data_IF_299197353289
#
_entry.id   IF_299197353289
#
_cell.length_a   1.000
_cell.length_b   1.000
_cell.length_c   1.000
_cell.angle_alpha   90.00
_cell.angle_beta   90.00
_cell.angle_gamma   90.00
#
_symmetry.space_group_name_H-M   'P 1'
#
loop_
_entity.id
_entity.type
_entity.pdbx_description
1 polymer ?
#
# COMPACT_ATOMS: atom_id res chain seq x y z
N UNK A 1 47.13 32.74 22.79
CA UNK A 1 45.68 33.05 21.84
C UNK A 1 44.79 31.93 21.31
N UNK A 2 43.34 31.54 21.98
CA UNK A 2 42.96 30.68 21.25
C UNK A 2 41.66 31.43 21.49
N UNK A 3 41.28 31.42 20.30
CA UNK A 3 39.73 31.71 20.02
C UNK A 3 39.11 30.80 19.58
N UNK A 4 37.87 30.89 20.11
CA UNK A 4 36.50 30.12 19.70
C UNK A 4 36.21 30.19 18.34
N UNK A 5 35.76 28.54 17.37
CA UNK A 5 34.28 29.19 16.86
C UNK A 5 33.62 27.29 17.46
N UNK A 6 32.69 27.34 18.69
CA UNK A 6 31.74 26.62 18.87
C UNK A 6 30.64 26.95 17.82
N UNK A 7 30.38 26.72 16.98
CA UNK A 7 28.57 27.27 16.62
C UNK A 7 28.02 26.18 15.29
N UNK A 8 27.81 24.98 15.56
CA UNK A 8 26.84 24.16 14.85
C UNK A 8 25.78 23.75 15.56
N UNK A 9 25.11 24.19 16.03
CA UNK A 9 23.89 23.03 17.27
C UNK A 9 22.69 24.22 16.90
N UNK A 10 21.96 24.59 15.92
CA UNK A 10 20.87 24.86 15.55
C UNK A 10 19.83 23.95 14.61
N UNK A 11 18.67 23.73 14.97
CA UNK A 11 17.45 23.39 14.29
C UNK A 11 17.10 22.00 13.96
N UNK A 12 17.60 20.78 14.48
CA UNK A 12 16.78 19.52 14.52
C UNK A 12 15.27 19.22 15.32
N UNK A 13 14.57 20.38 15.49
CA UNK A 13 13.44 20.32 16.33
C UNK A 13 12.01 20.36 14.96
N UNK A 14 12.40 21.11 13.88
CA UNK A 14 11.39 21.30 13.05
C UNK A 14 11.04 19.98 12.35
N UNK A 15 11.82 19.08 11.85
CA UNK A 15 11.78 17.98 11.04
C UNK A 15 10.97 16.94 12.20
N UNK A 16 11.91 16.83 13.28
CA UNK A 16 10.83 15.61 14.04
C UNK A 16 9.76 15.58 13.94
N UNK A 17 8.58 17.05 14.45
CA UNK A 17 7.81 17.73 14.23
C UNK A 17 6.89 16.97 12.95
N UNK A 18 7.33 17.69 11.70
CA UNK A 18 7.10 16.59 10.66
C UNK A 18 7.21 15.21 10.39
N UNK A 19 8.02 14.36 11.12
CA UNK A 19 8.22 13.00 10.98
C UNK A 19 6.48 12.53 11.69
N UNK A 20 6.89 12.82 13.07
CA UNK A 20 5.32 12.93 14.15
C UNK A 20 4.33 13.06 13.51
N UNK A 21 4.13 14.00 12.48
CA UNK A 21 2.97 14.11 12.05
C UNK A 21 2.93 13.39 10.60
N UNK A 22 3.95 12.77 9.93
CA UNK A 22 3.57 12.13 8.31
C UNK A 22 3.43 10.46 9.23
N UNK A 23 4.05 10.39 10.59
CA UNK A 23 3.81 8.83 11.25
C UNK A 23 2.00 8.37 11.43
N UNK A 24 2.11 9.90 12.29
CA UNK A 24 0.38 9.61 12.02
C UNK A 24 -0.70 9.88 10.88
N UNK A 25 -0.40 10.26 9.69
CA UNK A 25 -1.01 10.23 9.03
C UNK A 25 -1.36 8.69 8.13
N UNK A 26 0.15 7.89 7.90
CA UNK A 26 0.26 6.95 7.58
C UNK A 26 -0.36 5.91 8.86
N UNK A 27 -0.19 5.68 9.67
CA UNK A 27 -1.15 4.56 10.65
C UNK A 27 -2.67 5.24 10.38
N UNK A 28 -2.71 6.25 9.98
CA UNK A 28 -4.52 6.54 9.56
C UNK A 28 -4.84 5.87 7.93
N UNK A 29 -3.95 5.98 7.32
CA UNK A 29 -4.19 5.54 5.66
C UNK A 29 -4.20 3.82 6.23
N UNK A 30 -3.30 3.42 7.08
CA UNK A 30 -3.15 2.00 7.00
C UNK A 30 -4.45 1.42 7.68
N UNK A 31 -5.00 1.96 8.57
CA UNK A 31 -6.72 1.95 9.57
C UNK A 31 -7.57 1.50 8.12
N UNK A 32 -7.46 2.92 7.33
CA UNK A 32 -8.62 3.15 6.24
C UNK A 32 -8.54 2.35 5.18
N UNK A 33 -7.36 2.01 4.37
CA UNK A 33 -7.04 0.86 3.37
C UNK A 33 -7.42 -0.52 2.94
N UNK A 34 -8.50 -0.67 2.32
CA UNK A 34 -9.17 -1.62 2.07
C UNK A 34 -8.04 -2.78 1.90
N UNK A 35 -8.60 -4.33 2.43
CA UNK A 35 -7.85 -5.39 2.22
C UNK A 35 -7.84 -5.75 0.77
N UNK A 36 -6.68 -5.59 -0.08
CA UNK A 36 -6.63 -6.53 -1.25
C UNK A 36 -6.34 -8.23 -0.91
N UNK A 37 -8.01 -8.41 -1.53
CA UNK A 37 -8.72 -9.94 -1.68
C UNK A 37 -7.27 -10.82 -2.61
N UNK A 38 -6.84 -10.08 -3.89
CA UNK A 38 -6.28 -10.72 -5.32
C UNK A 38 -4.82 -10.63 -4.74
N UNK A 39 -4.46 -10.09 -3.35
CA UNK A 39 -2.86 -10.00 -3.61
C UNK A 39 -2.28 -10.45 -2.07
N UNK A 40 -2.65 -11.50 -1.71
CA UNK A 40 -2.24 -11.64 0.13
C UNK A 40 -1.34 -11.91 0.17
N UNK A 41 -0.70 -11.66 -0.53
CA UNK A 41 1.06 -12.33 -0.07
C UNK A 41 1.52 -10.56 -0.54
N UNK A 42 1.04 -9.53 -1.03
CA UNK A 42 1.30 -8.70 -1.78
C UNK A 42 0.51 -7.04 -1.66
N UNK A 43 0.08 -7.38 -0.19
CA UNK A 43 -0.96 -6.07 -0.24
C UNK A 43 -0.33 -4.79 0.19
N UNK A 44 -0.45 -3.92 -0.75
CA UNK A 44 -0.38 -2.49 -0.82
C UNK A 44 -0.07 -1.66 1.09
N UNK A 45 -0.69 -2.29 1.45
CA UNK A 45 -0.31 -1.88 3.16
C UNK A 45 1.12 -2.16 3.20
N UNK A 46 1.40 -3.27 2.91
CA UNK A 46 3.21 -3.57 2.98
C UNK A 46 4.22 -2.74 2.58
N UNK A 47 3.77 -1.89 1.30
CA UNK A 47 4.70 -0.94 0.31
C UNK A 47 4.09 0.47 1.36
N UNK A 48 3.12 0.48 2.12
CA UNK A 48 2.70 1.78 3.14
C UNK A 48 3.27 1.50 4.29
N UNK A 49 3.58 0.59 4.77
CA UNK A 49 4.26 0.40 6.08
C UNK A 49 5.97 0.56 6.04
N UNK A 50 6.32 0.03 4.72
CA UNK A 50 7.81 -0.06 4.77
C UNK A 50 8.12 1.45 4.42
N UNK A 51 7.58 2.39 3.59
CA UNK A 51 7.77 3.66 3.33
C UNK A 51 7.60 4.78 4.66
N UNK A 52 6.63 4.15 5.69
CA UNK A 52 6.66 4.98 6.77
C UNK A 52 7.45 4.53 8.06
N UNK A 53 8.20 3.57 7.32
CA UNK A 53 9.19 2.80 8.56
C UNK A 53 10.58 4.32 9.15
N UNK A 54 11.00 5.13 8.08
CA UNK A 54 11.41 6.04 8.11
C UNK A 54 11.39 7.22 8.93
N UNK A 55 9.83 7.36 8.88
CA UNK A 55 9.12 8.62 10.49
C UNK A 55 8.88 7.85 11.23
N UNK A 56 9.27 6.69 11.71
CA UNK A 56 8.87 5.82 12.97
C UNK A 56 7.58 5.42 13.42
N UNK A 57 7.10 5.05 11.56
CA UNK A 57 6.14 4.08 11.66
C UNK A 57 5.96 2.79 13.15
N UNK A 58 5.23 1.94 13.68
CA UNK A 58 5.39 0.68 14.14
C UNK A 58 4.71 -0.01 13.51
N UNK A 59 4.68 -1.03 12.64
CA UNK A 59 3.96 -1.97 11.89
C UNK A 59 2.46 -2.30 12.42
N UNK A 60 1.03 -2.09 11.77
CA UNK A 60 0.43 -2.54 13.03
C UNK A 60 0.24 -3.83 12.90
N UNK A 61 0.48 -5.14 11.85
CA UNK A 61 0.32 -6.34 12.27
C UNK A 61 1.58 -6.90 12.32
N UNK A 62 1.40 -8.21 13.82
CA UNK A 62 2.86 -8.90 13.80
C UNK A 62 2.81 -9.45 12.79
N UNK A 63 3.52 -9.92 11.88
CA UNK A 63 3.66 -11.16 10.61
C UNK A 63 2.94 -12.47 10.92
N UNK A 64 2.14 -12.66 10.47
CA UNK A 64 1.67 -14.29 10.49
C UNK A 64 1.95 -14.41 9.12
N UNK A 65 2.89 -15.11 8.76
CA UNK A 65 3.07 -16.05 7.45
C UNK A 65 2.88 -15.79 5.84
N UNK A 66 3.25 -15.00 5.23
CA UNK A 66 3.62 -14.78 4.02
C UNK A 66 5.32 -15.21 3.80
N UNK A 67 5.34 -16.35 3.17
CA UNK A 67 6.94 -16.88 2.12
C UNK A 67 7.56 -15.28 1.77
N UNK A 68 8.17 -15.18 2.33
CA UNK A 68 9.78 -14.48 2.03
C UNK A 68 9.46 -13.97 0.71
N UNK A 69 8.89 -12.99 -0.12
CA UNK A 69 8.52 -12.70 -1.84
C UNK A 69 9.98 -13.14 -2.18
N UNK A 70 9.86 -14.02 -3.24
CA UNK A 70 11.17 -13.99 -4.00
C UNK A 70 11.54 -12.99 -4.37
N UNK A 71 12.71 -12.45 -5.30
CA UNK A 71 13.37 -10.90 -5.72
C UNK A 71 12.84 -11.65 -7.55
N UNK A 72 11.90 -11.35 -8.02
CA UNK A 72 10.94 -11.12 -9.29
C UNK A 72 12.07 -9.73 -9.51
N UNK A 73 12.74 -10.26 -10.38
CA UNK A 73 14.06 -8.90 -10.73
C UNK A 73 13.06 -7.85 -11.62
N UNK A 74 12.39 -7.11 -10.65
CA UNK A 74 11.71 -5.55 -10.60
C UNK A 74 12.70 -4.92 -10.40
N UNK A 75 13.85 -4.19 -10.95
CA UNK A 75 14.72 -2.89 -11.09
C UNK A 75 14.47 -2.38 -9.95
N UNK A 76 14.99 -2.59 -8.94
CA UNK A 76 14.22 -1.24 -7.30
C UNK A 76 13.86 0.05 -8.02
N UNK A 77 12.84 0.63 -7.93
CA UNK A 77 12.61 2.37 -8.09
C UNK A 77 13.61 2.77 -7.22
N UNK A 78 14.19 3.96 -7.55
CA UNK A 78 15.62 4.09 -6.68
C UNK A 78 14.34 5.13 -5.45
N UNK A 79 14.74 4.27 -4.18
CA UNK A 79 14.09 4.27 -2.90
C UNK A 79 14.81 6.01 -2.98
N UNK A 80 13.38 7.06 -2.67
CA UNK A 80 13.76 8.21 -2.76
C UNK A 80 14.35 8.59 -1.37
N UNK A 81 15.43 9.71 -1.08
CA UNK A 81 15.70 9.92 -0.02
C UNK A 81 14.47 10.30 0.59
N UNK A 82 14.86 10.47 2.19
CA UNK A 82 13.45 11.04 3.09
C UNK A 82 13.73 12.11 3.03
N UNK A 83 12.83 12.80 1.98
CA UNK A 83 12.17 13.88 2.06
C UNK A 83 10.82 14.67 2.88
N UNK A 84 10.48 15.18 3.67
CA UNK A 84 9.56 15.31 4.69
C UNK A 84 8.50 16.21 3.47
N UNK A 85 9.02 16.78 2.94
CA UNK A 85 8.06 17.72 2.15
C UNK A 85 7.49 16.81 1.04
N UNK A 86 7.88 16.36 0.20
CA UNK A 86 8.21 15.08 -1.00
C UNK A 86 7.27 14.11 -0.16
N UNK A 87 7.16 13.39 1.19
CA UNK A 87 6.27 12.81 1.44
C UNK A 87 4.85 13.34 1.87
N UNK A 88 4.74 14.79 2.28
CA UNK A 88 3.40 15.32 2.94
C UNK A 88 2.73 15.25 0.93
N UNK A 89 3.42 15.56 0.15
CA UNK A 89 2.53 14.99 -1.23
C UNK A 89 1.93 14.16 -1.77
N UNK A 90 2.67 12.77 -1.48
CA UNK A 90 2.37 11.59 -1.63
C UNK A 90 1.63 11.28 -0.52
N UNK A 91 1.46 11.53 0.60
CA UNK A 91 0.27 11.04 1.98
C UNK A 91 -1.06 11.82 0.85
N UNK A 92 -1.09 13.08 0.76
CA UNK A 92 -1.91 13.72 0.06
C UNK A 92 -2.46 12.69 -0.92
N UNK A 93 -1.43 12.73 -1.61
CA UNK A 93 -1.45 11.84 -3.18
C UNK A 93 -2.50 10.22 -2.89
N UNK A 94 -2.08 9.73 -1.52
CA UNK A 94 -2.54 8.91 -0.88
C UNK A 94 -4.32 8.70 -0.60
N UNK A 95 -4.43 9.83 0.19
CA UNK A 95 -5.88 10.28 0.55
C UNK A 95 -6.83 10.66 -0.61
N UNK A 96 -6.45 11.09 -1.45
CA UNK A 96 -6.71 11.52 -2.84
C UNK A 96 -7.45 10.19 -3.47
N UNK A 97 -6.49 9.10 -3.74
CA UNK A 97 -6.98 7.74 -4.17
C UNK A 97 -7.75 6.97 -3.18
N UNK A 98 -8.14 7.16 -1.73
CA UNK A 98 -8.80 6.69 -0.69
C UNK A 98 -10.12 7.15 -1.11
N UNK A 99 -10.42 8.45 -1.07
CA UNK A 99 -11.05 9.22 -1.47
C UNK A 99 -11.92 9.18 -2.92
N UNK A 100 -11.52 8.07 -3.58
CA UNK A 100 -11.80 8.06 -5.15
C UNK A 100 -12.23 9.17 -5.60
N UNK A 101 -11.10 10.02 -5.22
CA UNK A 101 -11.35 11.24 -6.00
C UNK A 101 -11.11 11.71 -7.77
N UNK A 102 -10.53 10.55 -7.46
CA UNK A 102 -10.72 11.11 -9.40
C UNK A 102 -11.59 10.62 -10.16
N UNK A 103 -11.95 9.10 -9.22
CA UNK A 103 -13.76 8.51 -10.08
C UNK A 103 -14.49 9.67 -10.09
N UNK A 104 -14.47 10.58 -9.11
CA UNK A 104 -15.40 11.48 -9.09
C UNK A 104 -15.28 12.78 -9.62
N UNK A 105 -14.09 12.96 -9.74
CA UNK A 105 -13.70 14.13 -11.53
C UNK A 105 -13.97 14.30 -12.63
N UNK A 106 -13.37 12.52 -12.97
CA UNK A 106 -13.81 12.09 -13.92
C UNK A 106 -14.70 10.73 -14.19
N UNK A 107 -15.81 11.34 -13.75
CA UNK A 107 -16.92 10.39 -14.19
C UNK A 107 -17.20 9.62 -15.37
N UNK A 108 -16.62 8.11 -15.51
CA UNK A 108 -17.06 7.12 -16.68
C UNK A 108 -18.19 6.91 -17.74
N UNK A 109 -18.17 7.25 -18.67
CA UNK A 109 -19.64 7.25 -19.67
C UNK A 109 -20.42 5.73 -19.80
N UNK A 110 -21.62 5.93 -19.57
CA UNK A 110 -22.53 4.62 -20.01
C UNK A 110 -22.24 4.01 -20.93
N UNK A 111 -21.83 4.58 -22.07
CA UNK A 111 -21.55 4.13 -23.25
C UNK A 111 -19.57 3.54 -23.34
N UNK A 112 -19.00 3.65 -22.32
CA UNK A 112 -18.35 3.21 -22.07
C UNK A 112 -17.73 1.76 -21.38
N UNK A 113 -18.82 1.70 -20.17
CA UNK A 113 -18.97 0.81 -19.42
C UNK A 113 -20.17 -0.54 -20.58
N UNK A 114 -20.56 0.42 -21.60
CA UNK A 114 -21.69 -0.65 -22.50
C UNK A 114 -21.59 -0.46 -22.99
N UNK A 115 -20.20 -1.36 -24.12
CA UNK A 115 -20.37 -1.77 -25.31
C UNK A 115 -21.42 -1.55 -26.59
N UNK A 116 -21.61 -1.24 -27.74
CA UNK A 116 -22.71 -1.49 -28.10
C UNK A 116 -22.82 -2.72 -28.83
N UNK A 117 -21.63 -3.76 -28.78
CA UNK A 117 -21.67 -5.05 -29.33
C UNK A 117 -21.68 -5.75 -28.33
N UNK A 118 -22.14 -5.63 -27.08
CA UNK A 118 -21.97 -6.51 -25.88
C UNK A 118 -22.63 -5.82 -24.76
N UNK A 119 -23.73 -5.12 -24.11
CA UNK A 119 -23.96 -4.48 -23.06
C UNK A 119 -23.73 -4.48 -21.68
N UNK A 120 -24.05 -6.48 -21.79
CA UNK A 120 -23.97 -7.02 -20.10
C UNK A 120 -22.23 -6.94 -19.95
N UNK A 121 -21.47 -6.67 -21.43
CA UNK A 121 -20.02 -7.20 -20.51
C UNK A 121 -18.97 -7.34 -19.62
N UNK A 122 -19.03 -5.79 -18.94
CA UNK A 122 -18.50 -5.59 -18.02
C UNK A 122 -18.99 -5.75 -16.46
N UNK A 123 -20.40 -6.11 -16.75
CA UNK A 123 -21.34 -6.21 -15.58
C UNK A 123 -21.06 -8.05 -15.06
N UNK A 124 -20.91 -8.87 -16.23
CA UNK A 124 -20.58 -10.34 -15.92
C UNK A 124 -19.17 -10.46 -15.57
N UNK A 125 -18.58 -9.21 -16.55
CA UNK A 125 -16.87 -9.61 -15.77
C UNK A 125 -16.80 -8.95 -14.20
N UNK A 126 -17.65 -8.38 -14.04
CA UNK A 126 -17.04 -7.65 -12.50
C UNK A 126 -18.06 -9.03 -11.78
N UNK A 127 -18.73 -9.01 -12.15
CA UNK A 127 -19.50 -10.64 -11.51
C UNK A 127 -19.21 -11.74 -11.25
N UNK A 128 -17.63 -11.85 -12.11
CA UNK A 128 -16.82 -13.04 -12.42
C UNK A 128 -15.51 -12.77 -11.42
N UNK A 129 -15.28 -11.51 -11.63
CA UNK A 129 -13.97 -10.99 -10.66
C UNK A 129 -14.32 -11.11 -9.03
N UNK A 130 -15.60 -10.47 -8.99
CA UNK A 130 -16.41 -11.14 -7.21
C UNK A 130 -16.55 -12.44 -6.86
N UNK A 131 -16.52 -13.39 -7.61
CA UNK A 131 -16.57 -14.83 -7.59
C UNK A 131 -14.74 -15.26 -7.62
N UNK A 132 -14.26 -14.65 -8.54
CA UNK A 132 -12.58 -15.11 -8.40
C UNK A 132 -11.65 -15.27 -7.36
N UNK A 133 -12.52 -14.22 -6.12
CA UNK A 133 -11.20 -14.64 -5.12
C UNK A 133 -11.75 -15.95 -4.40
N UNK A 134 -13.00 -16.54 -4.03
CA UNK A 134 -13.52 -17.66 -3.86
C UNK A 134 -13.22 -18.62 -4.54
N UNK A 135 -12.87 -18.65 -6.04
CA UNK A 135 -12.00 -19.68 -7.03
C UNK A 135 -11.21 -20.40 -6.49
N UNK A 136 -10.33 -19.61 -6.51
CA UNK A 136 -8.75 -20.33 -6.36
C UNK A 136 -7.88 -20.06 -5.52
N UNK A 137 -8.16 -18.89 -4.32
CA UNK A 137 -7.94 -19.09 -2.83
C UNK A 137 -8.19 -20.59 -2.04
N UNK A 138 -9.30 -21.01 -1.91
CA UNK A 138 -9.98 -22.32 -1.45
C UNK A 138 -9.12 -23.38 -1.51
N UNK A 139 -8.83 -23.57 -3.03
CA UNK A 139 -8.09 -24.70 -3.74
C UNK A 139 -6.55 -24.82 -3.40
N UNK A 140 -6.28 -23.32 -3.62
CA UNK A 140 -4.52 -23.52 -3.17
C UNK A 140 -4.69 -23.78 -1.57
N UNK A 141 -5.65 -23.11 -0.43
CA UNK A 141 -5.68 -23.43 0.53
C UNK A 141 -5.78 -25.26 1.07
N UNK A 142 -6.81 -25.64 0.01
CA UNK A 142 -6.91 -27.30 0.19
C UNK A 142 -5.87 -27.99 0.07
N UNK A 143 -5.15 -27.40 -0.86
CA UNK A 143 -3.91 -28.33 -1.28
C UNK A 143 -2.69 -27.98 -0.45
N UNK A 144 -2.67 -27.21 0.60
CA UNK A 144 -1.74 -26.69 1.58
C UNK A 144 -1.89 -27.33 2.56
N UNK A 145 -3.51 -27.74 2.76
CA UNK A 145 -3.90 -28.19 3.76
C UNK A 145 -3.45 -29.80 3.66
N UNK A 146 -3.77 -30.23 2.74
CA UNK A 146 -3.69 -32.07 2.23
C UNK A 146 -2.22 -31.81 1.94
N UNK A 147 -1.35 -31.46 1.94
CA UNK A 147 0.18 -31.79 1.85
C UNK A 147 0.48 -31.71 3.45
N UNK A 148 0.08 -30.72 3.89
CA UNK A 148 0.00 -31.08 5.57
C UNK A 148 -0.14 -32.06 6.05
N UNK A 149 -0.85 -32.69 5.99
CA UNK A 149 -1.51 -34.19 6.44
C UNK A 149 -0.68 -35.14 5.85
N UNK A 150 0.12 -34.85 4.92
CA UNK A 150 0.73 -35.69 4.39
C UNK A 150 2.30 -36.06 5.00
N UNK A 151 2.84 -35.25 5.69
CA UNK A 151 4.18 -35.27 6.55
C UNK A 151 4.00 -35.10 7.90
N UNK A 152 2.84 -35.55 8.59
CA UNK A 152 2.97 -36.25 9.79
C UNK A 152 2.56 -37.22 9.71
#
# INVERSE_FOLDING_TARGET
MAAAVSSYSTSLKPFKAHCDKIAKHYTRLLTLWPKDAFRPNLPFTRAIEQRGQPYGLKPLEPTQDVPKAQPHAATPAPASPPNPQAEQAQVNALYSLLESRYTKKFPLSDGLLRPTAAPEHYDLLMAEIARAPQRTWWQATLESWKTKIRWS
#
